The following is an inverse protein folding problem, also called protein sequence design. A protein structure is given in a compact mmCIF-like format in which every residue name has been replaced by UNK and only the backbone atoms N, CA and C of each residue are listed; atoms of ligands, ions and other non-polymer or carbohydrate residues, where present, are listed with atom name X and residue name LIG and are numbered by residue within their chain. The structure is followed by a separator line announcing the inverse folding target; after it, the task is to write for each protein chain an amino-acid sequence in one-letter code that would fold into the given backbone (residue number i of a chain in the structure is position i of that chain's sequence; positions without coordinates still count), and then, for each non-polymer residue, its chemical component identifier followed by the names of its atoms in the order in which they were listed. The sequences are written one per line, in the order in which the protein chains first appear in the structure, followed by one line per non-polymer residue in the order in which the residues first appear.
data_IF_491778682412
#
_entry.id   IF_491778682412
#
_cell.length_a   1.000
_cell.length_b   1.000
_cell.length_c   1.000
_cell.angle_alpha   90.00
_cell.angle_beta   90.00
_cell.angle_gamma   90.00
#
_symmetry.space_group_name_H-M   'P 1'
#
loop_
_entity.id
_entity.type
_entity.pdbx_description
1 polymer ?
#
# COMPACT_ATOMS: atom_id res chain seq x y z
N UNK A 1 -23.43 -58.34 -48.95
CA UNK A 1 -21.82 -57.91 -48.64
C UNK A 1 -21.25 -57.29 -47.72
N UNK A 2 -20.77 -57.10 -46.55
CA UNK A 2 -20.52 -56.44 -45.36
C UNK A 2 -19.82 -55.12 -45.68
N UNK A 3 -19.83 -54.04 -45.17
CA UNK A 3 -18.93 -52.95 -45.22
C UNK A 3 -18.70 -52.72 -44.15
N UNK A 4 -17.78 -53.09 -43.54
CA UNK A 4 -17.04 -52.30 -41.89
C UNK A 4 -15.48 -52.70 -41.78
N UNK A 5 -14.65 -51.91 -42.84
CA UNK A 5 -13.00 -52.01 -42.51
C UNK A 5 -12.34 -51.76 -41.70
N UNK A 6 -13.07 -50.28 -41.14
CA UNK A 6 -12.53 -48.80 -40.63
C UNK A 6 -12.45 -48.89 -39.11
N UNK A 7 -12.28 -49.93 -38.23
CA UNK A 7 -12.94 -49.56 -36.91
C UNK A 7 -11.81 -50.96 -36.17
N UNK A 8 -10.91 -51.05 -36.65
CA UNK A 8 -9.52 -51.75 -35.53
C UNK A 8 -8.36 -50.69 -35.76
N UNK A 9 -8.12 -49.73 -35.68
CA UNK A 9 -6.70 -48.87 -35.98
C UNK A 9 -6.76 -48.68 -34.23
N UNK A 10 -6.15 -49.52 -33.80
CA UNK A 10 -5.60 -49.50 -32.21
C UNK A 10 -5.20 -48.14 -31.47
N UNK A 11 -5.67 -47.99 -30.83
CA UNK A 11 -4.95 -46.52 -30.40
C UNK A 11 -3.97 -46.11 -30.23
N UNK A 12 -2.80 -47.86 -29.95
CA UNK A 12 -1.51 -48.21 -30.10
C UNK A 12 -0.40 -47.78 -31.03
N UNK A 13 -1.42 -47.64 -32.34
CA UNK A 13 -0.62 -47.09 -33.40
C UNK A 13 -0.34 -45.36 -33.71
N UNK A 14 -1.64 -45.08 -33.33
CA UNK A 14 -1.13 -43.60 -33.10
C UNK A 14 -0.28 -42.55 -31.90
N UNK A 15 -0.43 -43.77 -30.90
CA UNK A 15 0.72 -43.15 -29.90
C UNK A 15 2.30 -43.13 -30.01
N UNK A 16 2.65 -44.34 -30.97
CA UNK A 16 4.22 -44.30 -30.97
C UNK A 16 4.56 -43.57 -32.07
N UNK A 17 3.65 -42.90 -33.12
CA UNK A 17 4.46 -41.35 -34.05
C UNK A 17 4.34 -40.43 -33.05
N UNK A 18 3.30 -39.95 -31.93
CA UNK A 18 2.61 -39.16 -31.00
C UNK A 18 3.89 -39.08 -29.94
N UNK A 19 4.77 -39.61 -29.60
CA UNK A 19 5.84 -39.49 -28.66
C UNK A 19 7.17 -39.72 -29.45
N UNK A 20 6.88 -40.11 -30.40
CA UNK A 20 8.11 -40.13 -31.47
C UNK A 20 8.55 -38.10 -31.84
N UNK A 21 7.48 -37.94 -32.10
CA UNK A 21 6.82 -36.13 -32.71
C UNK A 21 7.75 -35.53 -31.15
N UNK A 22 7.01 -35.87 -30.19
CA UNK A 22 7.10 -35.79 -28.54
C UNK A 22 8.85 -35.58 -28.41
N UNK A 23 9.52 -36.40 -28.54
CA UNK A 23 10.97 -36.76 -28.24
C UNK A 23 11.89 -36.17 -29.56
N UNK A 24 11.63 -35.92 -30.78
CA UNK A 24 11.77 -35.25 -31.28
C UNK A 24 11.81 -33.80 -31.41
N UNK A 25 11.10 -33.23 -31.02
CA UNK A 25 10.15 -32.28 -30.44
C UNK A 25 11.50 -31.70 -28.97
N UNK A 26 11.00 -32.19 -27.97
CA UNK A 26 11.93 -31.83 -27.00
C UNK A 26 13.38 -32.36 -26.83
N UNK A 27 14.42 -32.93 -27.86
CA UNK A 27 15.19 -32.89 -28.55
C UNK A 27 15.94 -32.13 -29.20
N UNK A 28 14.97 -31.61 -29.96
CA UNK A 28 15.45 -30.32 -30.83
C UNK A 28 15.10 -28.98 -30.37
N UNK A 29 14.49 -29.25 -29.18
CA UNK A 29 14.14 -27.77 -28.07
C UNK A 29 15.47 -27.85 -27.00
N UNK A 30 15.62 -28.89 -26.54
CA UNK A 30 16.93 -29.25 -25.49
C UNK A 30 18.46 -28.83 -25.89
N UNK A 31 18.47 -28.37 -27.17
CA UNK A 31 19.66 -27.72 -27.74
C UNK A 31 19.66 -26.18 -27.99
N UNK A 32 18.50 -25.70 -27.92
CA UNK A 32 18.15 -23.91 -27.50
C UNK A 32 18.61 -23.46 -26.47
N UNK A 33 19.29 -22.78 -26.35
CA UNK A 33 19.69 -22.14 -25.47
C UNK A 33 18.48 -21.05 -25.20
N UNK A 34 17.54 -20.97 -23.84
CA UNK A 34 16.52 -20.14 -23.96
C UNK A 34 16.92 -18.79 -24.39
N UNK A 35 16.13 -17.80 -25.21
CA UNK A 35 16.48 -17.03 -25.23
C UNK A 35 17.17 -15.82 -24.14
N UNK A 36 17.96 -15.53 -24.39
CA UNK A 36 18.10 -14.21 -22.88
C UNK A 36 17.17 -14.06 -21.99
N UNK A 37 17.01 -14.35 -20.89
CA UNK A 37 15.50 -14.17 -20.11
C UNK A 37 14.96 -12.73 -20.06
N UNK A 38 15.62 -11.70 -20.36
CA UNK A 38 15.43 -10.02 -20.51
C UNK A 38 14.29 -9.75 -21.53
N UNK A 39 14.02 -10.97 -22.47
CA UNK A 39 13.02 -10.79 -23.83
C UNK A 39 11.81 -11.48 -23.31
N UNK A 40 11.29 -11.55 -21.87
CA UNK A 40 9.79 -12.10 -21.52
C UNK A 40 9.10 -10.69 -21.44
N UNK A 41 9.70 -10.18 -20.20
CA UNK A 41 9.25 -8.58 -20.34
C UNK A 41 9.14 -7.70 -21.49
N UNK A 42 10.15 -7.45 -22.65
CA UNK A 42 10.95 -6.56 -23.53
C UNK A 42 9.57 -6.38 -24.12
N UNK A 43 8.39 -7.02 -24.61
CA UNK A 43 7.39 -6.46 -25.56
C UNK A 43 6.34 -6.32 -24.91
N UNK A 44 5.45 -5.76 -24.64
CA UNK A 44 3.77 -5.36 -24.77
C UNK A 44 3.14 -5.51 -25.86
N UNK A 45 1.88 -6.51 -25.41
CA UNK A 45 1.25 -7.03 -26.75
C UNK A 45 0.05 -5.63 -26.60
N UNK A 46 -0.51 -4.88 -27.68
CA UNK A 46 -1.67 -3.87 -27.34
C UNK A 46 -2.99 -5.02 -26.98
N UNK A 47 -3.69 -3.83 -26.00
CA UNK A 47 -4.74 -4.60 -25.30
C UNK A 47 -5.41 -5.75 -26.02
N UNK A 48 -6.04 -5.05 -27.41
CA UNK A 48 -7.17 -5.24 -28.52
C UNK A 48 -6.62 -7.15 -28.71
N UNK A 49 -4.96 -6.82 -29.20
CA UNK A 49 -4.38 -8.08 -29.53
C UNK A 49 -4.20 -9.06 -28.27
N UNK A 50 -4.06 -8.76 -27.24
CA UNK A 50 -4.28 -9.37 -25.59
C UNK A 50 -5.55 -10.51 -25.79
N UNK A 51 -6.26 -9.57 -25.71
CA UNK A 51 -7.77 -9.96 -25.39
C UNK A 51 -8.13 -11.09 -26.73
N UNK A 52 -8.05 -10.81 -27.91
CA UNK A 52 -8.15 -11.38 -29.08
C UNK A 52 -7.26 -12.71 -28.89
N UNK A 53 -6.03 -12.71 -28.69
CA UNK A 53 -5.34 -14.36 -28.38
C UNK A 53 -5.64 -15.40 -27.25
N UNK A 54 -6.90 -14.11 -26.19
CA UNK A 54 -7.34 -14.92 -25.34
C UNK A 54 -8.75 -15.29 -25.17
N UNK A 55 -9.27 -15.68 -26.92
CA UNK A 55 -10.32 -15.83 -27.77
C UNK A 55 -11.64 -14.65 -27.17
N UNK A 56 -10.84 -13.53 -27.05
CA UNK A 56 -12.00 -12.90 -26.80
C UNK A 56 -12.30 -12.19 -25.11
N UNK A 57 -11.71 -13.10 -24.66
CA UNK A 57 -11.99 -12.69 -23.20
C UNK A 57 -11.11 -12.37 -22.56
N UNK A 58 -11.34 -11.01 -21.75
CA UNK A 58 -10.68 -9.51 -21.08
C UNK A 58 -9.96 -10.47 -19.70
N UNK A 59 -10.57 -10.98 -18.77
CA UNK A 59 -10.48 -11.92 -17.88
C UNK A 59 -9.06 -12.70 -17.78
N UNK A 60 -9.54 -14.02 -19.06
CA UNK A 60 -7.97 -14.68 -19.39
C UNK A 60 -7.18 -14.10 -19.85
N UNK A 61 -7.31 -12.53 -20.99
CA UNK A 61 -5.88 -12.08 -21.21
C UNK A 61 -5.43 -11.79 -19.72
N UNK A 62 -6.10 -11.32 -18.99
CA UNK A 62 -4.99 -10.60 -17.37
C UNK A 62 -4.61 -11.52 -17.23
N UNK A 63 -5.46 -12.92 -16.61
CA UNK A 63 -4.28 -13.74 -16.02
C UNK A 63 -3.58 -14.09 -17.19
N UNK A 64 -3.21 -14.65 -18.19
CA UNK A 64 -1.97 -14.57 -18.90
C UNK A 64 -0.63 -13.48 -18.61
N UNK A 65 -1.67 -12.71 -18.63
CA UNK A 65 -0.58 -11.08 -18.19
C UNK A 65 0.05 -11.37 -17.25
N UNK A 66 -0.88 -11.49 -16.46
CA UNK A 66 -0.72 -12.03 -14.88
C UNK A 66 0.55 -13.01 -14.64
N UNK A 67 0.32 -14.19 -15.23
CA UNK A 67 1.45 -15.41 -15.25
C UNK A 67 2.89 -14.23 -15.88
N UNK A 68 3.03 -13.44 -16.67
CA UNK A 68 4.05 -13.22 -17.12
C UNK A 68 4.73 -12.19 -16.06
N UNK A 69 3.45 -11.23 -15.10
CA UNK A 69 4.54 -10.35 -14.65
C UNK A 69 5.27 -11.58 -13.36
N UNK A 70 4.02 -12.53 -12.84
CA UNK A 70 4.68 -13.80 -11.77
C UNK A 70 6.09 -13.85 -11.85
N UNK A 71 6.17 -14.58 -13.15
CA UNK A 71 7.45 -15.37 -13.36
C UNK A 71 8.60 -14.48 -13.73
N UNK A 72 8.80 -13.18 -13.89
CA UNK A 72 9.98 -12.24 -14.41
C UNK A 72 10.34 -12.18 -12.95
N UNK A 73 12.20 -12.89 -13.27
CA UNK A 73 13.01 -12.31 -12.26
C UNK A 73 13.38 -11.17 -11.45
N UNK A 74 12.78 -10.65 -10.80
CA UNK A 74 12.44 -9.26 -10.34
C UNK A 74 14.32 -8.79 -9.96
N UNK A 75 14.80 -10.07 -9.26
CA UNK A 75 15.65 -9.54 -8.65
C UNK A 75 17.37 -9.56 -9.79
N UNK A 76 17.14 -9.74 -11.02
CA UNK A 76 17.61 -9.19 -12.04
C UNK A 76 17.39 -8.25 -13.26
N UNK A 77 15.98 -7.50 -12.68
CA UNK A 77 15.43 -6.59 -13.83
C UNK A 77 16.43 -5.18 -13.70
N UNK A 78 16.65 -4.67 -15.01
CA UNK A 78 16.83 -3.22 -15.40
C UNK A 78 15.73 -2.56 -15.17
N UNK A 79 16.34 -0.84 -14.73
CA UNK A 79 15.22 0.26 -14.46
C UNK A 79 14.29 -0.22 -15.74
N UNK A 80 14.77 -0.02 -16.96
CA UNK A 80 13.71 -0.05 -18.29
C UNK A 80 12.96 -1.08 -18.09
N UNK A 81 13.16 -2.31 -17.61
CA UNK A 81 12.14 -3.56 -17.36
C UNK A 81 11.26 -3.43 -16.74
N UNK A 82 11.61 -2.52 -15.14
CA UNK A 82 10.40 -2.42 -14.57
C UNK A 82 9.47 -2.11 -15.12
N UNK A 83 9.29 -0.39 -15.57
CA UNK A 83 8.85 0.46 -16.44
C UNK A 83 7.73 -0.56 -17.61
N UNK A 84 8.36 -1.46 -18.02
CA UNK A 84 7.63 -2.37 -18.65
C UNK A 84 6.68 -3.35 -18.31
N UNK A 85 7.39 -3.88 -16.73
CA UNK A 85 6.26 -4.51 -15.72
C UNK A 85 5.63 -3.84 -15.40
N UNK A 86 5.74 -1.89 -15.41
CA UNK A 86 4.49 -1.75 -14.89
C UNK A 86 3.25 -1.13 -15.42
N UNK A 87 3.87 -0.85 -16.89
CA UNK A 87 2.35 -0.73 -18.02
C UNK A 87 2.16 -1.87 -17.90
N UNK A 88 2.43 -3.18 -17.69
CA UNK A 88 1.84 -4.51 -17.84
C UNK A 88 1.06 -5.09 -16.86
N UNK A 89 1.53 -4.58 -15.55
CA UNK A 89 0.21 -4.14 -14.61
C UNK A 89 -0.96 -3.33 -14.46
N UNK A 90 -0.58 -2.32 -15.27
CA UNK A 90 -2.02 -0.79 -15.54
C UNK A 90 -2.42 -2.07 -16.95
N UNK A 91 -1.81 -2.64 -17.77
CA UNK A 91 -2.94 -3.18 -18.31
C UNK A 91 -3.75 -4.28 -17.90
N UNK A 92 -3.06 -5.53 -16.88
CA UNK A 92 -3.78 -6.28 -16.33
C UNK A 92 -5.00 -5.63 -15.82
N UNK A 93 -4.66 -4.44 -14.81
CA UNK A 93 -5.78 -3.28 -14.14
C UNK A 93 -6.72 -3.16 -14.99
N UNK A 94 -6.70 -3.11 -16.00
CA UNK A 94 -7.59 -2.57 -16.84
C UNK A 94 -8.43 -3.64 -17.61
N UNK A 95 -7.75 -5.08 -17.91
CA UNK A 95 -8.52 -5.90 -18.39
C UNK A 95 -9.45 -6.55 -17.47
N UNK A 96 -8.83 -6.81 -15.83
CA UNK A 96 -9.71 -7.02 -15.08
C UNK A 96 -9.27 -6.42 -13.68
N UNK A 97 -9.81 -5.13 -13.16
CA UNK A 97 -9.71 -4.27 -12.09
C UNK A 97 -9.24 -5.27 -10.88
N UNK A 98 -10.18 -6.15 -10.51
CA UNK A 98 -10.52 -6.83 -9.27
C UNK A 98 -9.50 -8.54 -9.20
N UNK A 99 -8.23 -8.02 -10.76
CA UNK A 99 -7.65 -9.53 -10.29
C UNK A 99 -6.40 -9.33 -9.15
N UNK A 100 -6.53 -10.21 -8.21
CA UNK A 100 -6.19 -9.93 -7.08
C UNK A 100 -4.41 -9.89 -7.02
N UNK A 101 -4.06 -10.84 -7.62
CA UNK A 101 -2.64 -10.84 -7.77
C UNK A 101 -1.71 -9.89 -8.11
N UNK A 102 -2.29 -8.87 -9.13
CA UNK A 102 -2.06 -7.76 -9.75
C UNK A 102 -1.83 -7.10 -8.96
N UNK A 103 -2.17 -6.87 -8.00
CA UNK A 103 -2.34 -5.75 -7.05
C UNK A 103 -1.45 -5.94 -5.70
N UNK A 104 -1.30 -6.96 -5.54
CA UNK A 104 -0.32 -7.68 -4.45
C UNK A 104 1.15 -7.43 -5.05
N UNK A 105 1.16 -7.91 -6.39
CA UNK A 105 2.46 -8.39 -7.00
C UNK A 105 2.88 -6.20 -7.36
N UNK A 106 2.16 -5.93 -7.95
CA UNK A 106 2.09 -4.16 -7.81
C UNK A 106 2.41 -3.74 -6.25
N UNK A 107 1.74 -3.72 -5.40
CA UNK A 107 2.10 -3.55 -3.78
C UNK A 107 3.93 -3.24 -3.56
N UNK A 108 4.13 -4.45 -3.81
CA UNK A 108 5.32 -5.72 -3.51
C UNK A 108 6.68 -4.69 -4.51
N UNK A 109 6.56 -4.49 -6.02
CA UNK A 109 7.47 -4.35 -6.91
C UNK A 109 6.71 -2.95 -7.55
N UNK A 110 6.14 -2.78 -7.24
CA UNK A 110 6.37 -1.05 -8.00
C UNK A 110 6.36 0.03 -7.18
N UNK A 111 7.19 -0.33 -5.73
CA UNK A 111 7.03 0.56 -4.35
C UNK A 111 7.82 1.33 -4.65
N UNK A 112 8.62 1.57 -5.75
CA UNK A 112 9.72 2.37 -5.83
C UNK A 112 9.23 4.34 -6.80
N UNK A 113 10.43 5.15 -6.30
CA UNK A 113 9.83 6.03 -6.41
C UNK A 113 9.74 6.94 -7.39
N UNK A 114 9.75 5.84 -8.94
CA UNK A 114 9.47 6.52 -10.55
C UNK A 114 8.50 5.59 -10.36
N UNK A 115 7.89 4.43 -9.98
CA UNK A 115 7.05 3.54 -10.51
C UNK A 115 5.58 4.09 -9.62
N UNK A 116 5.85 4.50 -8.40
CA UNK A 116 4.86 5.29 -7.32
C UNK A 116 3.66 5.14 -8.29
N UNK A 117 3.18 6.08 -9.41
CA UNK A 117 2.17 6.66 -10.21
C UNK A 117 1.68 5.47 -10.64
N UNK A 118 2.21 4.40 -11.02
CA UNK A 118 1.79 3.08 -11.42
C UNK A 118 1.03 1.97 -10.42
N UNK A 119 1.91 2.47 -9.56
CA UNK A 119 1.46 1.05 -8.16
C UNK A 119 -0.02 1.78 -7.24
N UNK A 120 -0.38 3.49 -8.15
CA UNK A 120 -1.19 3.48 -7.27
C UNK A 120 -2.61 3.45 -8.16
N UNK A 121 -2.07 3.72 -9.75
CA UNK A 121 -3.23 3.47 -10.63
C UNK A 121 -3.77 2.13 -10.47
N UNK A 122 -2.80 0.85 -9.84
CA UNK A 122 -3.44 -0.23 -10.08
C UNK A 122 -4.25 -0.75 -8.54
N UNK A 123 -3.76 0.28 -7.47
CA UNK A 123 -3.95 -0.20 -6.50
C UNK A 123 -5.45 0.82 -6.03
N UNK A 124 -5.81 2.27 -6.76
CA UNK A 124 -6.80 2.36 -6.74
C UNK A 124 -7.98 1.87 -7.35
N UNK A 125 -7.75 1.10 -8.54
CA UNK A 125 -8.56 0.18 -9.53
C UNK A 125 -9.06 -0.52 -8.92
N UNK A 126 -8.21 -1.83 -8.05
CA UNK A 126 -8.40 -2.66 -7.34
C UNK A 126 -9.32 -2.87 -6.45
N UNK A 127 -8.55 -1.42 -5.38
CA UNK A 127 -9.87 -0.91 -4.42
C UNK A 127 -11.37 -0.54 -4.41
N UNK A 128 -11.45 0.29 -6.15
CA UNK A 128 -12.67 -0.12 -6.70
C UNK A 128 -13.36 -1.28 -6.85
N UNK A 129 -12.97 -1.99 -7.63
CA UNK A 129 -13.31 -2.85 -7.86
C UNK A 129 -13.50 -4.05 -6.98
N UNK A 130 -12.36 -3.96 -5.84
CA UNK A 130 -12.84 -5.37 -4.59
C UNK A 130 -13.40 -4.41 -3.39
N UNK A 131 -14.75 -4.49 -3.41
CA UNK A 131 -15.45 -3.53 -2.17
C UNK A 131 -15.41 -3.91 -0.74
N UNK A 132 -15.42 -5.01 -1.16
CA UNK A 132 -15.11 -6.10 0.24
C UNK A 132 -13.52 -5.97 0.74
N UNK A 133 -12.29 -5.89 0.16
CA UNK A 133 -11.11 -5.92 0.50
C UNK A 133 -10.84 -4.27 0.69
N UNK A 134 -9.75 -4.38 1.93
CA UNK A 134 -9.64 -3.35 2.67
C UNK A 134 -7.84 -3.52 2.19
N UNK A 135 -7.51 -4.24 1.65
CA UNK A 135 -5.62 -4.48 1.36
C UNK A 135 -5.29 -3.72 0.49
N UNK A 136 -5.91 -2.97 -0.49
CA UNK A 136 -5.65 -2.34 -1.52
C UNK A 136 -5.79 -0.77 -1.11
N UNK A 137 -6.70 -0.70 -0.37
CA UNK A 137 -6.75 0.79 0.38
C UNK A 137 -5.13 1.22 1.29
N UNK A 138 -5.24 0.36 1.60
CA UNK A 138 -4.12 0.13 2.80
C UNK A 138 -2.29 0.08 1.98
N UNK A 139 -2.03 -0.13 1.13
CA UNK A 139 -0.86 -0.19 0.53
C UNK A 139 -1.10 1.19 -0.66
N UNK A 140 -2.30 1.37 -1.46
CA UNK A 140 -2.30 2.96 -1.78
C UNK A 140 -2.41 4.31 -0.73
N UNK A 141 -2.65 3.38 0.72
CA UNK A 141 -2.91 4.93 1.78
C UNK A 141 -0.91 4.98 1.98
N UNK A 142 -0.25 3.24 2.35
CA UNK A 142 1.18 3.18 2.66
C UNK A 142 2.29 4.04 1.43
N UNK A 143 1.54 4.32 0.31
CA UNK A 143 2.48 4.70 -0.47
C UNK A 143 2.34 6.36 -0.78
N UNK A 144 1.17 6.84 -0.51
CA UNK A 144 0.81 8.18 -0.20
C UNK A 144 1.86 8.80 1.24
N UNK A 145 1.51 7.35 2.01
CA UNK A 145 2.66 8.20 3.38
C UNK A 145 3.77 8.50 3.23
N UNK A 146 4.50 7.06 2.87
CA UNK A 146 5.74 7.10 2.63
C UNK A 146 6.50 7.85 1.26
N UNK A 147 5.81 7.47 0.21
CA UNK A 147 6.63 8.33 -0.73
C UNK A 147 6.18 9.74 -1.04
N UNK A 148 5.22 9.44 -0.72
CA UNK A 148 4.19 10.82 -1.63
C UNK A 148 4.17 12.09 -0.17
N UNK A 149 4.99 11.20 0.91
CA UNK A 149 4.95 12.19 2.44
C UNK A 149 3.71 13.01 2.33
N UNK A 150 2.63 12.50 2.00
CA UNK A 150 1.24 12.85 2.15
C UNK A 150 1.01 11.63 3.19
N UNK A 151 0.74 12.18 4.40
CA UNK A 151 0.54 11.23 5.96
C UNK A 151 -1.24 11.77 5.98
N UNK A 152 -1.66 13.04 5.59
CA UNK A 152 -3.10 12.91 5.44
C UNK A 152 -3.96 11.98 4.73
N UNK A 153 -3.19 12.08 3.29
CA UNK A 153 -4.26 11.21 2.23
C UNK A 153 -4.07 9.98 2.81
N UNK A 154 -2.97 9.72 2.98
CA UNK A 154 -2.79 8.00 3.75
C UNK A 154 -3.49 7.71 4.51
N UNK A 155 -3.81 8.82 5.54
CA UNK A 155 -5.15 8.40 6.08
C UNK A 155 -6.57 8.56 6.44
N UNK A 156 -6.89 8.53 5.06
CA UNK A 156 -7.99 8.97 4.68
C UNK A 156 -8.25 7.56 3.95
N UNK A 157 -7.19 7.11 3.22
CA UNK A 157 -7.08 5.63 2.25
C UNK A 157 -7.52 4.62 3.65
N UNK A 158 -6.78 4.74 4.50
CA UNK A 158 -6.96 3.43 6.11
C UNK A 158 -8.20 3.76 6.25
N UNK A 159 -8.78 5.00 6.65
CA UNK A 159 -10.50 4.93 6.81
C UNK A 159 -11.06 4.59 5.86
N UNK A 160 -11.09 4.87 5.13
CA UNK A 160 -12.05 4.23 3.36
C UNK A 160 -11.12 2.31 3.84
N UNK A 161 -10.29 2.08 4.03
CA UNK A 161 -10.32 0.70 3.83
C UNK A 161 -10.76 0.25 5.06
N UNK A 162 -11.13 0.90 6.50
CA UNK A 162 -10.90 0.35 7.75
C UNK A 162 -12.77 0.47 7.52
N UNK A 163 -13.87 0.79 6.56
CA UNK A 163 -15.05 0.40 6.39
C UNK A 163 -15.34 -0.90 5.98
N UNK A 164 -14.31 -1.30 4.84
CA UNK A 164 -14.22 -2.92 4.61
C UNK A 164 -13.53 -4.01 5.14
N UNK A 165 -13.14 -3.64 6.39
CA UNK A 165 -12.37 -4.89 7.01
C UNK A 165 -13.81 -5.93 7.54
N UNK A 166 -13.25 -6.66 7.71
CA UNK A 166 -14.59 -7.82 7.93
C UNK A 166 -14.54 -7.95 9.16
N UNK A 167 -13.42 -7.66 10.00
CA UNK A 167 -13.86 -7.71 11.61
C UNK A 167 -13.64 -6.81 12.42
N UNK A 168 -13.74 -6.60 13.55
CA UNK A 168 -13.52 -5.36 14.10
C UNK A 168 -11.83 -5.24 14.81
N UNK A 169 -11.13 -6.19 14.76
CA UNK A 169 -9.83 -6.44 15.11
C UNK A 169 -9.10 -5.63 13.60
N UNK A 170 -9.61 -6.15 12.73
CA UNK A 170 -8.94 -5.28 11.38
C UNK A 170 -9.34 -3.78 11.05
N UNK A 171 -10.58 -3.56 11.66
CA UNK A 171 -11.24 -2.10 11.66
C UNK A 171 -10.47 -1.57 12.77
N UNK A 172 -10.15 -1.49 13.75
CA UNK A 172 -9.46 -1.30 14.74
C UNK A 172 -8.39 -1.15 14.49
N UNK A 173 -7.36 -2.32 13.36
CA UNK A 173 -5.94 -1.92 13.57
C UNK A 173 -5.64 -0.69 12.42
N UNK A 174 -6.83 -0.62 11.40
CA UNK A 174 -6.84 0.54 10.17
C UNK A 174 -6.95 1.78 10.89
N UNK A 175 -7.87 1.98 11.79
CA UNK A 175 -8.10 3.24 12.63
C UNK A 175 -6.88 3.53 13.22
N UNK A 176 -6.46 2.59 14.00
CA UNK A 176 -5.15 3.22 14.74
C UNK A 176 -4.09 3.40 14.11
N UNK A 177 -4.11 2.71 13.08
CA UNK A 177 -2.72 3.49 12.05
C UNK A 177 -3.44 4.41 11.51
N UNK A 178 -4.49 5.01 11.40
CA UNK A 178 -5.09 6.28 10.63
C UNK A 178 -5.12 7.78 11.28
N UNK A 179 -4.81 6.95 13.07
CA UNK A 179 -4.92 8.01 14.08
C UNK A 179 -3.78 8.49 14.30
N UNK A 180 -2.77 7.51 13.76
CA UNK A 180 -0.92 8.29 13.93
C UNK A 180 -0.59 8.89 12.67
N UNK A 181 -1.24 8.79 11.48
CA UNK A 181 -0.70 9.44 10.54
C UNK A 181 -1.63 10.77 10.22
N UNK A 182 -2.86 10.84 10.87
CA UNK A 182 -3.49 12.14 11.11
C UNK A 182 -2.48 13.15 11.72
N UNK A 183 -1.99 12.57 12.76
CA UNK A 183 -0.91 13.61 14.17
C UNK A 183 -0.03 13.74 13.10
N UNK A 184 0.51 13.50 12.00
CA UNK A 184 1.76 13.90 11.35
C UNK A 184 0.99 14.52 9.87
N UNK A 185 -0.31 14.26 9.51
CA UNK A 185 -0.64 15.21 8.24
C UNK A 185 -1.10 16.36 8.44
N UNK A 186 -1.93 16.67 9.75
CA UNK A 186 -2.60 17.78 9.90
C UNK A 186 -2.25 19.06 11.27
N UNK A 187 -3.01 19.56 11.13
CA UNK A 187 -2.15 20.47 12.51
C UNK A 187 -3.02 20.03 13.56
N UNK A 188 -1.92 20.43 14.45
CA UNK A 188 -2.30 19.44 16.06
C UNK A 188 -3.38 19.66 16.36
N UNK A 189 -4.40 20.78 16.12
CA UNK A 189 -5.45 20.98 16.70
C UNK A 189 -6.76 20.33 15.59
N UNK A 190 -6.71 20.24 14.83
CA UNK A 190 -7.34 19.71 13.42
C UNK A 190 -7.00 18.06 13.48
N UNK A 191 -5.77 17.65 13.97
CA UNK A 191 -5.78 15.76 14.26
C UNK A 191 -6.37 15.70 15.48
N UNK A 192 -6.44 16.67 16.36
CA UNK A 192 -7.11 16.10 17.65
C UNK A 192 -8.53 15.97 17.66
N UNK A 193 -9.04 16.63 16.81
CA UNK A 193 -10.32 16.86 16.32
C UNK A 193 -11.19 15.48 15.83
N UNK A 194 -10.33 15.08 14.54
CA UNK A 194 -10.31 14.35 13.67
C UNK A 194 -10.17 13.03 14.49
N UNK A 195 -9.51 12.90 15.59
CA UNK A 195 -9.09 11.49 16.36
C UNK A 195 -10.10 11.63 17.24
N UNK A 196 -10.87 12.93 18.14
CA UNK A 196 -12.13 13.04 18.74
C UNK A 196 -12.98 12.30 17.73
N UNK A 197 -13.51 13.11 16.80
CA UNK A 197 -14.89 12.48 16.06
C UNK A 197 -14.55 10.71 15.98
N UNK A 198 -13.25 10.18 15.52
CA UNK A 198 -12.95 8.93 15.44
C UNK A 198 -13.78 8.10 16.59
N UNK A 199 -13.11 8.46 17.98
CA UNK A 199 -13.84 7.87 19.20
C UNK A 199 -14.78 8.12 19.86
N UNK A 200 -15.78 9.26 19.08
CA UNK A 200 -17.36 9.07 18.83
C UNK A 200 -17.71 8.25 18.41
N UNK A 201 -17.34 7.58 17.04
CA UNK A 201 -18.11 6.90 16.05
C UNK A 201 -17.35 5.69 16.44
N UNK A 202 -16.85 5.23 17.05
CA UNK A 202 -16.51 3.85 18.24
C UNK A 202 -17.38 3.36 18.92
N UNK A 203 -17.46 1.84 18.84
CA UNK A 203 -18.40 1.38 20.00
C UNK A 203 -17.65 1.44 21.45
N UNK A 204 -18.46 2.30 22.68
CA UNK A 204 -17.29 2.16 23.93
C UNK A 204 -16.79 1.07 23.94
N UNK A 205 -15.85 1.20 24.68
CA UNK A 205 -14.74 0.20 25.23
C UNK A 205 -13.51 0.85 25.12
N UNK A 206 -12.40 -0.23 25.21
CA UNK A 206 -11.13 -0.12 25.25
C UNK A 206 -10.54 0.99 24.10
N UNK A 207 -11.02 0.64 22.52
CA UNK A 207 -10.72 1.37 21.75
C UNK A 207 -11.23 2.67 21.82
N UNK A 208 -12.83 3.13 21.98
CA UNK A 208 -13.10 4.29 22.09
C UNK A 208 -12.32 5.19 23.25
N UNK A 209 -11.57 4.31 24.28
CA UNK A 209 -10.89 5.18 25.19
C UNK A 209 -9.58 5.60 24.95
N UNK A 210 -8.79 4.45 23.84
CA UNK A 210 -7.81 4.82 23.47
C UNK A 210 -7.63 6.45 22.83
N UNK A 211 -8.61 5.91 21.47
CA UNK A 211 -8.28 7.33 20.68
C UNK A 211 -8.84 8.56 21.33
N UNK A 212 -9.93 8.77 22.80
CA UNK A 212 -9.95 9.66 23.58
C UNK A 212 -8.21 10.13 24.07
N UNK A 213 -7.96 9.12 24.49
CA UNK A 213 -6.44 9.70 25.47
C UNK A 213 -5.71 10.03 24.44
N UNK A 214 -5.90 9.35 22.95
CA UNK A 214 -5.00 9.82 21.73
C UNK A 214 -5.13 11.58 21.13
N UNK A 215 -6.91 11.99 21.34
CA UNK A 215 -7.08 13.23 21.01
C UNK A 215 -7.15 13.92 22.08
N UNK A 216 -6.81 13.66 23.27
CA UNK A 216 -6.74 14.70 24.70
C UNK A 216 -5.38 14.96 24.66
N UNK A 217 -4.07 14.09 24.17
CA UNK A 217 -3.02 13.96 24.38
C UNK A 217 -2.63 15.84 23.23
N UNK A 218 -3.27 15.67 22.00
CA UNK A 218 -3.61 16.18 20.97
C UNK A 218 -3.79 17.49 21.26
N UNK A 219 -5.11 17.65 21.92
CA UNK A 219 -5.46 18.98 22.60
C UNK A 219 -4.24 19.71 23.65
N UNK A 220 -3.92 18.98 23.98
CA UNK A 220 -3.15 19.53 24.80
C UNK A 220 -1.77 19.71 24.63
N UNK A 221 -1.17 19.29 23.56
CA UNK A 221 -0.11 19.28 22.79
C UNK A 221 -0.30 21.25 22.00
N UNK A 222 -1.27 21.44 21.48
CA UNK A 222 -1.91 22.47 20.41
C UNK A 222 -1.73 23.43 21.45
N UNK A 223 -2.56 23.25 22.51
CA UNK A 223 -2.73 24.38 24.25
C UNK A 223 -0.90 24.62 24.59
N UNK A 224 0.17 24.05 24.49
CA UNK A 224 1.12 24.33 24.69
C UNK A 224 1.97 25.05 23.82
N UNK A 225 1.36 24.49 22.27
CA UNK A 225 2.03 25.31 21.04
C UNK A 225 1.32 26.56 20.68
N UNK A 226 0.58 26.83 21.52
CA UNK A 226 -0.48 28.16 21.16
C UNK A 226 0.35 29.17 22.54
N UNK A 227 0.48 28.46 23.45
CA UNK A 227 1.09 29.29 24.73
C UNK A 227 2.46 29.46 24.26
N UNK A 228 2.97 28.68 23.50
CA UNK A 228 4.54 28.73 22.93
C UNK A 228 4.45 30.01 21.72
N UNK A 229 3.66 30.10 21.09
CA UNK A 229 2.96 31.23 20.29
C UNK A 229 3.28 32.74 20.84
N UNK A 230 2.36 32.80 22.33
CA UNK A 230 1.97 33.73 23.09
C UNK A 230 3.46 34.16 23.83
N UNK A 231 4.47 33.14 24.55
CA UNK A 231 5.22 33.58 24.76
C UNK A 231 6.41 34.13 24.11
N UNK A 232 6.73 33.86 23.05
CA UNK A 232 7.72 34.49 21.83
C UNK A 232 6.59 35.71 21.45
N UNK A 233 6.08 35.73 21.18
CA UNK A 233 5.24 36.88 21.45
C UNK A 233 4.86 38.42 22.02
N UNK A 234 5.31 37.74 23.34
CA UNK A 234 5.55 39.08 24.91
C UNK A 234 7.17 39.19 25.05
N UNK A 235 7.97 37.84 24.63
CA UNK A 235 9.14 37.99 25.01
C UNK A 235 10.57 38.12 23.64
N UNK A 236 10.29 37.77 22.55
CA UNK A 236 10.69 38.05 21.40
C UNK A 236 11.97 36.57 21.66
N UNK A 237 11.79 35.80 22.32
CA UNK A 237 12.50 34.57 22.52
C UNK A 237 11.88 33.43 22.77
N UNK A 238 12.48 31.91 21.78
CA UNK A 238 11.77 30.95 22.07
C UNK A 238 11.54 30.20 22.84
N UNK A 239 11.15 29.55 23.93
CA UNK A 239 11.02 27.92 24.61
C UNK A 239 12.39 27.38 24.45
N UNK A 240 12.54 27.02 25.39
CA UNK A 240 14.13 25.94 25.87
C UNK A 240 13.67 24.85 26.38
N UNK A 241 12.60 25.46 27.43
CA UNK A 241 11.71 23.96 27.73
C UNK A 241 10.45 24.25 28.18
N UNK A 242 9.62 23.56 28.44
CA UNK A 242 8.40 23.83 28.76
C UNK A 242 7.73 24.56 30.13
N UNK A 243 8.68 24.42 31.08
CA UNK A 243 8.99 25.06 32.33
C UNK A 243 8.84 26.76 32.31
N UNK A 244 9.76 26.95 31.07
CA UNK A 244 9.49 28.61 30.53
C UNK A 244 8.01 29.35 30.82
N UNK A 245 7.14 28.33 30.34
CA UNK A 245 5.58 29.00 30.10
C UNK A 245 5.35 28.49 31.43
N UNK A 246 5.89 28.03 32.40
CA UNK A 246 5.49 27.97 34.43
C UNK A 246 5.81 29.23 34.77
N UNK A 247 7.01 29.68 34.05
CA UNK A 247 7.99 30.44 35.10
C UNK A 247 7.63 32.24 34.41
N UNK A 248 6.68 32.39 33.30
CA UNK A 248 6.25 33.21 32.04
C UNK A 248 4.72 33.41 33.00
N UNK A 249 4.47 32.09 33.88
CA UNK A 249 2.74 32.11 33.96
C UNK A 249 1.53 32.19 33.37
N UNK A 250 2.10 32.04 32.02
CA UNK A 250 1.33 31.11 31.12
C UNK A 250 1.03 30.21 31.14
N UNK A 251 0.98 29.10 32.08
CA UNK A 251 0.60 27.66 32.18
C UNK A 251 1.22 27.14 34.08
N UNK A 252 0.33 26.82 34.82
CA UNK A 252 0.25 26.53 36.09
C UNK A 252 1.05 25.44 36.48
N UNK A 253 1.11 24.34 35.35
CA UNK A 253 1.83 23.18 35.71
C UNK A 253 2.11 22.54 34.26
N UNK A 254 2.76 21.65 34.09
CA UNK A 254 3.01 20.61 32.43
C UNK A 254 1.90 19.59 32.67
N UNK A 255 0.87 19.78 32.01
CA UNK A 255 -0.01 18.48 31.41
C UNK A 255 0.64 17.24 31.21
N UNK A 256 0.04 16.51 32.20
CA UNK A 256 0.23 15.41 32.01
C UNK A 256 -0.30 14.14 30.67
N UNK A 257 0.73 13.80 29.59
CA UNK A 257 0.78 13.28 28.83
C UNK A 257 -0.47 11.99 29.38
N UNK A 258 -1.75 11.46 28.92
CA UNK A 258 -2.09 10.38 29.29
C UNK A 258 -1.84 9.23 28.16
N UNK A 259 -1.50 9.12 27.22
CA UNK A 259 -0.62 8.28 27.03
C UNK A 259 0.72 8.02 27.55
N UNK A 260 1.29 8.64 28.33
CA UNK A 260 2.65 8.47 29.46
C UNK A 260 3.74 9.04 28.28
N UNK A 261 4.11 9.62 27.36
CA UNK A 261 5.43 9.82 26.85
C UNK A 261 5.90 11.52 27.14
N UNK A 262 4.89 12.08 27.32
CA UNK A 262 4.96 13.62 27.98
C UNK A 262 5.47 14.38 27.27
N UNK A 263 6.19 15.83 27.11
CA UNK A 263 6.03 17.08 25.99
C UNK A 263 7.28 17.28 26.62
N UNK A 264 8.26 17.76 25.75
CA UNK A 264 8.95 18.45 25.35
C UNK A 264 9.52 19.59 24.19
N UNK A 265 10.79 19.89 24.07
CA UNK A 265 10.31 21.37 23.09
C UNK A 265 11.91 20.77 22.49
N UNK A 266 11.35 21.52 20.52
CA UNK A 266 12.39 20.90 19.73
C UNK A 266 13.55 22.13 19.36
N UNK A 267 14.27 21.54 18.62
CA UNK A 267 15.51 22.92 18.31
C UNK A 267 14.73 24.52 17.73
N UNK A 268 13.88 24.37 17.31
CA UNK A 268 12.74 25.63 17.02
C UNK A 268 12.19 26.51 18.05
N UNK A 269 12.06 25.59 19.34
CA UNK A 269 11.35 26.51 20.52
C UNK A 269 9.85 25.80 20.56
N UNK A 270 9.55 24.47 19.63
CA UNK A 270 8.02 24.58 19.02
C UNK A 270 8.08 23.41 20.37
N UNK A 271 6.72 23.39 21.29
CA UNK A 271 6.77 21.98 21.87
C UNK A 271 6.10 20.81 21.17
N UNK A 272 6.91 19.80 21.38
CA UNK A 272 6.26 18.76 20.70
C UNK A 272 6.21 17.05 21.68
N UNK A 273 5.75 16.20 21.42
CA UNK A 273 5.82 15.04 21.88
C UNK A 273 7.47 14.24 22.66
N UNK A 274 7.43 13.94 23.70
CA UNK A 274 8.65 13.59 24.23
C UNK A 274 9.36 12.11 23.00
N UNK A 275 9.97 12.31 22.04
CA UNK A 275 9.84 10.41 21.60
C UNK A 275 11.18 9.79 22.33
N UNK A 276 10.85 8.88 22.03
CA UNK A 276 11.91 7.73 22.96
C UNK A 276 12.82 7.83 21.32
N UNK A 277 14.14 8.48 21.84
CA UNK A 277 15.43 8.01 20.69
C UNK A 277 15.17 6.78 20.62
N UNK A 278 15.09 6.46 19.19
CA UNK A 278 15.60 5.05 18.50
C UNK A 278 17.44 4.94 19.29
N UNK A 279 17.72 3.72 20.12
CA UNK A 279 19.11 3.69 20.93
C UNK A 279 19.60 3.16 19.28
N UNK A 280 20.29 3.85 19.11
CA UNK A 280 21.08 3.85 17.85
C UNK A 280 20.77 3.64 16.78
N UNK A 281 20.76 4.76 15.83
CA UNK A 281 21.20 5.19 14.63
C UNK A 281 23.13 5.60 14.54
N UNK A 282 24.07 4.60 14.38
CA UNK A 282 25.29 4.47 13.83
C UNK A 282 25.09 4.43 12.51
#
# INVERSE_FOLDING_TARGET
MPRNWLRSMEPSVALVPAVLIYLLAVKMLSGQHPPARGAELSVRLPLAAQVLMAGGDRHLAANIAGIRVLVADTFRMKPEEFRTQARLQKDISWLNPAHEDNYYIAAAILSEPELIPSAQYVLRRAANARPHDWSPLFYFGFNLYQFEKNPAAGAEALLEGATRAKDVQEQWALQSLAAKWIERGYHTGDAARLVGNMAESAPPGGFRRYLNLRAERLRQLDRLKSLAQEYRDAGGHRLTRIEDLIDAKLLDRVPLDPLGMGFTVDSAGEPIFRTQTPAGAR
#
